data_IF_399566739177
#
_entry.id   IF_399566739177
#
_cell.length_a   1.000
_cell.length_b   1.000
_cell.length_c   1.000
_cell.angle_alpha   90.00
_cell.angle_beta   90.00
_cell.angle_gamma   90.00
#
_symmetry.space_group_name_H-M   'P 1'
#
loop_
_entity.id
_entity.type
_entity.pdbx_description
1 polymer ?
#
# COMPACT_ATOMS: atom_id res chain seq x y z
N UNK A 1 9.05 3.71 1.06
CA UNK A 1 7.48 4.22 1.23
C UNK A 1 6.98 3.09 2.02
N UNK A 2 6.75 3.57 2.69
CA UNK A 2 5.95 3.48 3.89
C UNK A 2 4.28 3.83 4.18
N UNK A 3 3.82 3.51 4.66
CA UNK A 3 2.54 3.99 5.29
C UNK A 3 1.49 3.03 6.32
N UNK A 4 0.34 3.51 6.91
CA UNK A 4 -0.54 2.81 7.30
C UNK A 4 -1.87 2.97 7.23
N UNK A 5 -2.46 1.72 6.94
CA UNK A 5 -3.95 1.51 6.79
C UNK A 5 -4.83 2.32 8.27
N UNK A 6 -5.85 2.87 7.53
CA UNK A 6 -6.57 3.81 8.48
C UNK A 6 -8.09 3.16 8.43
N UNK A 7 -8.73 3.15 8.88
CA UNK A 7 -10.29 2.45 8.79
C UNK A 7 -11.13 3.58 9.42
N UNK A 8 -12.10 3.50 8.36
CA UNK A 8 -13.37 4.84 9.00
C UNK A 8 -14.65 4.43 8.81
N UNK A 9 -14.79 3.20 9.85
CA UNK A 9 -15.96 1.96 9.42
C UNK A 9 -16.37 2.20 11.40
N UNK A 10 -16.42 3.37 11.85
CA UNK A 10 -16.95 3.05 13.12
C UNK A 10 -16.43 1.87 14.08
N UNK A 11 -15.75 1.21 13.96
CA UNK A 11 -14.70 -0.16 14.56
C UNK A 11 -15.76 -1.31 14.48
N UNK A 12 -15.80 -1.14 12.90
CA UNK A 12 -17.07 -2.82 12.16
C UNK A 12 -16.06 -4.05 12.96
N UNK A 13 -16.75 -4.94 13.26
CA UNK A 13 -16.57 -6.28 13.72
C UNK A 13 -16.04 -6.78 12.25
N UNK A 14 -16.74 -6.73 11.31
CA UNK A 14 -17.04 -7.51 9.99
C UNK A 14 -15.68 -7.00 8.74
N UNK A 15 -14.70 -6.45 9.37
CA UNK A 15 -13.74 -5.67 8.58
C UNK A 15 -12.95 -6.98 8.34
N UNK A 16 -12.27 -7.05 6.71
CA UNK A 16 -11.36 -8.56 6.78
C UNK A 16 -10.26 -8.17 7.56
N UNK A 17 -9.67 -9.40 7.88
CA UNK A 17 -8.36 -9.86 8.93
C UNK A 17 -7.12 -9.28 7.90
N UNK A 18 -7.04 -9.17 6.51
CA UNK A 18 -6.27 -8.18 6.03
C UNK A 18 -6.75 -7.52 4.72
N UNK A 19 -5.54 -6.98 4.03
CA UNK A 19 -5.87 -6.29 3.02
C UNK A 19 -4.46 -6.43 2.57
N UNK A 20 -4.40 -5.83 0.83
CA UNK A 20 -3.15 -6.03 -0.25
C UNK A 20 -3.09 -4.77 -0.80
N UNK A 21 -1.58 -4.83 0.21
CA UNK A 21 -1.10 -3.03 -1.04
C UNK A 21 -0.22 -3.03 -1.62
N UNK A 22 -0.13 -2.88 -3.03
CA UNK A 22 0.62 -3.07 -4.00
C UNK A 22 1.32 -1.73 -4.22
N UNK A 23 2.80 -2.19 -4.64
CA UNK A 23 3.82 -0.91 -4.94
C UNK A 23 3.71 -1.35 -6.21
N UNK A 24 3.68 0.56 -6.52
CA UNK A 24 3.91 0.52 -7.91
C UNK A 24 4.80 0.94 -8.62
N UNK A 25 5.54 0.90 -9.46
CA UNK A 25 6.86 1.65 -10.10
C UNK A 25 6.19 1.88 -11.64
N UNK A 26 6.74 3.08 -11.92
CA UNK A 26 6.18 3.24 -13.35
C UNK A 26 4.51 2.87 -13.50
N UNK A 27 4.40 3.03 -12.63
CA UNK A 27 2.53 2.37 -12.87
C UNK A 27 2.15 1.02 -13.17
N UNK A 28 3.51 -0.04 -12.91
CA UNK A 28 3.68 -1.26 -13.03
C UNK A 28 3.65 -1.53 -11.88
N UNK A 29 2.88 -3.02 -10.76
CA UNK A 29 3.01 -4.08 -9.79
C UNK A 29 4.10 -4.03 -9.83
N UNK A 30 5.37 -4.19 -8.64
CA UNK A 30 6.69 -4.41 -8.43
C UNK A 30 6.51 -5.29 -7.40
N UNK A 31 5.94 -4.74 -6.28
CA UNK A 31 5.51 -6.01 -4.93
C UNK A 31 4.03 -5.57 -4.42
N UNK A 32 3.85 -6.17 -3.78
CA UNK A 32 2.35 -6.60 -2.76
C UNK A 32 2.99 -6.77 -1.48
N UNK A 33 2.28 -6.03 -0.36
CA UNK A 33 2.13 -6.64 1.27
C UNK A 33 0.91 -6.49 1.35
N UNK A 34 0.98 -7.85 2.39
CA UNK A 34 -0.35 -8.03 2.70
C UNK A 34 -0.18 -7.25 4.22
N UNK A 35 -1.46 -6.36 4.48
CA UNK A 35 -1.15 -5.90 5.66
C UNK A 35 -2.47 -6.43 6.80
N UNK A 36 -1.96 -6.62 8.07
CA UNK A 36 -2.89 -7.30 9.09
C UNK A 36 -3.21 -6.64 10.24
N UNK A 37 -4.30 -6.77 11.16
CA UNK A 37 -3.75 -6.26 12.43
C UNK A 37 -2.79 -6.37 12.93
N UNK A 38 -2.22 -7.68 13.00
CA UNK A 38 -0.98 -7.95 13.52
C UNK A 38 0.21 -7.29 13.54
N UNK A 39 0.25 -6.71 12.27
CA UNK A 39 1.38 -5.45 11.89
C UNK A 39 0.94 -4.08 12.52
N UNK A 40 -0.22 -3.97 13.03
CA UNK A 40 -0.64 -2.97 13.25
C UNK A 40 -1.25 -2.21 12.07
N UNK A 41 -1.79 -2.65 11.23
CA UNK A 41 -1.86 -1.69 10.16
C UNK A 41 -0.91 -0.95 9.47
N UNK A 42 0.51 -1.20 8.91
CA UNK A 42 1.75 -1.09 8.88
C UNK A 42 1.50 -1.48 7.84
N UNK A 43 2.31 -0.59 7.16
CA UNK A 43 3.56 -1.46 5.82
C UNK A 43 4.80 -0.95 5.26
N UNK A 44 5.73 -1.24 5.00
CA UNK A 44 7.20 -1.08 4.36
C UNK A 44 7.46 -1.53 3.04
N UNK A 45 7.89 -0.90 2.17
CA UNK A 45 8.80 -1.37 1.09
C UNK A 45 10.31 -0.72 1.38
N UNK A 46 11.03 -1.72 0.81
CA UNK A 46 12.52 -1.26 1.41
C UNK A 46 13.23 -1.39 0.16
N UNK A 47 14.97 -0.84 0.33
CA UNK A 47 14.94 -1.18 -1.16
C UNK A 47 15.38 -0.75 -2.49
N UNK A 48 14.24 0.11 -2.29
CA UNK A 48 13.62 0.32 -3.68
C UNK A 48 14.82 1.37 -4.19
N UNK A 49 14.82 1.17 -5.68
CA UNK A 49 15.95 2.01 -5.82
C UNK A 49 15.51 3.85 -6.78
N UNK A 50 15.97 4.22 -6.90
CA UNK A 50 15.69 5.79 -7.08
C UNK A 50 15.72 5.98 -8.45
N UNK A 51 16.52 5.78 -9.10
CA UNK A 51 16.77 5.56 -10.84
C UNK A 51 16.76 4.09 -11.90
N UNK A 52 16.36 3.98 -12.85
CA UNK A 52 16.83 3.10 -13.42
C UNK A 52 18.58 3.17 -13.90
N UNK A 53 18.75 2.20 -15.17
CA UNK A 53 19.94 2.05 -15.61
C UNK A 53 20.18 3.13 -16.52
N UNK A 54 19.10 3.78 -17.16
CA UNK A 54 19.44 5.33 -17.81
C UNK A 54 19.27 6.12 -17.13
N UNK A 55 19.61 6.37 -15.68
CA UNK A 55 19.50 7.76 -15.02
C UNK A 55 18.13 8.33 -14.97
N UNK A 56 17.24 7.44 -15.22
CA UNK A 56 15.87 8.28 -14.93
C UNK A 56 15.00 7.90 -13.88
N UNK A 57 14.17 9.09 -12.93
CA UNK A 57 13.94 8.33 -12.19
C UNK A 57 12.63 7.76 -11.99
N UNK A 58 12.52 6.62 -10.92
CA UNK A 58 11.60 6.14 -10.85
C UNK A 58 10.55 6.76 -10.28
N UNK A 59 9.14 6.72 -10.51
CA UNK A 59 7.66 7.09 -9.98
C UNK A 59 7.16 6.19 -9.13
N UNK A 60 7.26 6.24 -7.57
CA UNK A 60 6.46 4.88 -7.06
C UNK A 60 5.04 5.41 -6.64
N UNK A 61 4.17 4.54 -6.85
CA UNK A 61 3.01 4.86 -6.38
C UNK A 61 2.32 3.94 -4.78
N UNK A 62 1.51 3.84 -4.05
CA UNK A 62 0.71 2.97 -3.61
C UNK A 62 -0.91 2.57 -4.10
N UNK A 63 -1.27 1.57 -4.34
CA UNK A 63 -2.32 1.32 -4.44
C UNK A 63 -3.01 0.35 -3.37
N UNK A 64 -4.45 0.35 -2.60
CA UNK A 64 -5.35 -0.90 -1.99
C UNK A 64 -5.86 -1.55 -2.78
N UNK A 65 -5.83 -2.94 -3.13
CA UNK A 65 -6.38 -3.55 -3.76
C UNK A 65 -7.74 -3.83 -3.37
N UNK A 66 -8.65 -3.97 -4.17
CA UNK A 66 -10.47 -3.74 -3.86
C UNK A 66 -10.24 -4.42 -2.68
N UNK A 67 -11.29 -3.46 -1.41
CA UNK A 67 -11.40 -4.52 -0.46
C UNK A 67 -13.77 -4.24 -0.72
N UNK A 68 -14.02 -5.19 -0.42
CA UNK A 68 -15.06 -5.38 -0.48
C UNK A 68 -15.98 -4.75 0.98
N UNK A 69 -16.93 -3.71 0.43
CA UNK A 69 -17.54 -3.01 1.50
C UNK A 69 -17.22 -1.87 1.69
N UNK A 70 -16.07 -2.11 1.31
CA UNK A 70 -15.09 -0.30 1.45
C UNK A 70 -14.22 0.52 0.47
N UNK A 71 -14.32 1.70 0.24
CA UNK A 71 -14.11 2.93 -0.48
C UNK A 71 -12.56 3.56 -0.29
N UNK A 72 -11.75 2.81 -1.22
CA UNK A 72 -10.41 2.99 -0.55
C UNK A 72 -9.97 4.92 -0.99
N UNK A 73 -9.14 5.45 -0.10
CA UNK A 73 -8.48 6.58 -0.21
C UNK A 73 -7.32 6.50 -0.25
N UNK A 74 -5.95 6.85 -0.78
CA UNK A 74 -4.95 7.41 -1.07
C UNK A 74 -4.17 8.55 -0.14
N UNK A 75 -3.64 9.02 1.02
CA UNK A 75 -2.99 10.15 1.01
C UNK A 75 -1.66 10.37 0.85
N UNK A 76 -0.99 9.93 -0.03
CA UNK A 76 0.52 10.02 -0.07
C UNK A 76 0.63 8.65 0.41
N UNK A 77 2.15 8.59 0.58
CA UNK A 77 3.11 7.90 1.68
C UNK A 77 4.03 8.46 1.69
N UNK A 78 4.92 7.62 3.31
CA UNK A 78 6.29 8.63 3.37
C UNK A 78 7.43 7.40 2.87
#
# INVERSE_FOLDING_TARGET
VEGTKTWNDNNATDRPSSIKVDLLQNGKVVDTKEVTAASEWKYTFEKLQAYDAEGKAYKYEVKEQAVEGYKSKVKGYD
#
